data_IF_726192329026
#
_entry.id   IF_726192329026
#
_cell.length_a   1.000
_cell.length_b   1.000
_cell.length_c   1.000
_cell.angle_alpha   90.00
_cell.angle_beta   90.00
_cell.angle_gamma   90.00
#
_symmetry.space_group_name_H-M   'P 1'
#
loop_
_entity.id
_entity.type
_entity.pdbx_description
1 polymer ?
#
# COMPACT_ATOMS: atom_id res chain seq x y z
N UNK A 1 20.96 20.99 -28.19
CA UNK A 1 21.05 19.73 -27.40
C UNK A 1 21.03 20.37 -25.99
N UNK A 2 22.16 21.07 -25.75
CA UNK A 2 22.51 21.81 -23.93
C UNK A 2 20.97 21.97 -23.40
N UNK A 3 19.96 22.65 -24.16
CA UNK A 3 19.48 22.99 -23.78
C UNK A 3 17.97 22.45 -23.28
N UNK A 4 18.00 21.36 -23.90
CA UNK A 4 16.78 19.80 -23.85
C UNK A 4 17.32 19.07 -22.66
N UNK A 5 18.82 19.14 -22.64
CA UNK A 5 19.60 18.22 -21.83
C UNK A 5 19.50 18.67 -19.75
N UNK A 6 19.11 19.46 -19.92
CA UNK A 6 18.82 20.93 -18.63
C UNK A 6 17.32 20.33 -17.89
N UNK A 7 16.41 19.95 -18.64
CA UNK A 7 15.15 19.72 -18.34
C UNK A 7 14.93 18.23 -18.76
N UNK A 8 15.40 17.41 -19.11
CA UNK A 8 15.08 15.92 -19.98
C UNK A 8 16.51 15.05 -20.14
N UNK A 9 16.06 13.58 -19.70
CA UNK A 9 17.23 12.66 -20.37
C UNK A 9 17.00 13.09 -21.46
N UNK A 10 18.40 13.17 -22.77
CA UNK A 10 18.43 13.47 -23.92
C UNK A 10 19.18 11.91 -24.77
N UNK A 11 18.90 11.25 -25.45
CA UNK A 11 19.55 10.43 -26.24
C UNK A 11 19.47 11.09 -27.75
N UNK A 12 21.14 10.99 -28.05
CA UNK A 12 20.99 11.89 -29.71
C UNK A 12 21.70 10.59 -30.71
N UNK A 13 20.58 10.01 -31.65
CA UNK A 13 20.78 9.00 -32.70
C UNK A 13 21.11 10.06 -34.52
N UNK A 14 21.72 9.70 -34.93
CA UNK A 14 22.59 10.08 -36.26
C UNK A 14 21.65 9.90 -37.30
N UNK A 15 20.26 9.00 -37.27
CA UNK A 15 19.92 8.54 -38.47
C UNK A 15 18.26 8.40 -37.85
N UNK A 16 17.05 8.83 -38.61
CA UNK A 16 15.65 9.05 -38.62
C UNK A 16 15.29 7.50 -38.08
N UNK A 17 15.90 6.51 -38.61
CA UNK A 17 15.38 5.21 -38.69
C UNK A 17 15.67 4.75 -36.99
N UNK A 18 16.43 5.11 -36.62
CA UNK A 18 16.96 5.03 -35.22
C UNK A 18 16.16 5.73 -33.97
N UNK A 19 15.69 6.64 -34.29
CA UNK A 19 15.00 7.17 -33.28
C UNK A 19 13.57 6.62 -33.83
N UNK A 20 13.22 6.16 -34.81
CA UNK A 20 11.57 5.68 -34.77
C UNK A 20 12.26 4.22 -33.93
N UNK A 21 13.21 3.66 -34.05
CA UNK A 21 13.25 2.33 -33.21
C UNK A 21 13.24 2.74 -31.94
N UNK A 22 13.64 3.46 -31.66
CA UNK A 22 14.01 3.79 -29.82
C UNK A 22 12.59 4.22 -29.25
N UNK A 23 11.80 4.92 -29.88
CA UNK A 23 10.22 5.04 -29.65
C UNK A 23 9.71 3.98 -29.40
N UNK A 24 9.86 3.04 -30.73
CA UNK A 24 8.97 2.10 -30.77
C UNK A 24 9.16 1.25 -29.44
N UNK A 25 9.69 1.37 -28.57
CA UNK A 25 10.08 0.43 -27.68
C UNK A 25 8.74 0.16 -26.35
N UNK A 26 9.07 -0.04 -25.24
CA UNK A 26 7.45 0.07 -24.66
C UNK A 26 7.44 0.93 -23.65
N UNK A 27 8.29 2.24 -23.40
CA UNK A 27 8.41 2.90 -22.64
C UNK A 27 7.91 3.99 -23.66
N UNK A 28 7.47 5.09 -22.30
CA UNK A 28 6.94 6.37 -23.04
C UNK A 28 8.04 7.45 -23.17
N UNK A 29 8.75 7.48 -24.45
CA UNK A 29 9.75 8.43 -24.74
C UNK A 29 8.99 8.98 -26.32
N UNK A 30 9.77 10.06 -26.44
CA UNK A 30 8.88 10.95 -27.10
C UNK A 30 10.19 11.69 -28.08
N UNK A 31 10.21 11.00 -29.37
CA UNK A 31 11.34 11.17 -30.36
C UNK A 31 11.03 12.95 -30.88
N UNK A 32 12.31 13.51 -31.14
CA UNK A 32 12.19 15.04 -31.66
C UNK A 32 13.12 14.48 -33.03
N UNK A 33 12.40 15.33 -34.23
CA UNK A 33 13.06 15.13 -35.24
C UNK A 33 13.25 16.60 -35.81
N UNK A 34 13.86 16.76 -36.49
CA UNK A 34 14.35 18.15 -37.59
C UNK A 34 13.36 18.09 -38.77
N UNK A 35 12.56 19.35 -38.68
CA UNK A 35 11.40 18.93 -40.21
C UNK A 35 11.30 20.85 -40.39
N UNK A 36 12.49 21.06 -41.55
CA UNK A 36 12.79 22.27 -41.88
C UNK A 36 13.79 23.11 -40.67
N UNK A 37 12.88 24.50 -40.55
CA UNK A 37 12.96 25.29 -39.62
C UNK A 37 12.29 24.62 -38.22
N UNK A 38 11.64 23.61 -37.96
CA UNK A 38 10.82 23.95 -37.00
C UNK A 38 11.30 22.06 -36.77
N UNK A 39 10.79 22.25 -35.28
CA UNK A 39 11.00 20.14 -34.79
C UNK A 39 9.87 19.80 -34.82
N UNK A 40 9.52 18.12 -35.20
CA UNK A 40 8.54 17.57 -35.43
C UNK A 40 8.84 16.16 -34.36
N UNK A 41 7.38 16.22 -33.79
CA UNK A 41 7.20 15.36 -32.21
C UNK A 41 6.71 13.53 -32.64
N UNK A 42 7.59 12.74 -32.67
CA UNK A 42 7.61 11.50 -33.24
C UNK A 42 6.99 10.86 -31.94
N UNK A 43 5.89 9.87 -32.25
CA UNK A 43 4.68 9.21 -30.83
C UNK A 43 4.76 8.00 -31.64
N UNK A 44 4.28 7.01 -30.71
CA UNK A 44 4.30 5.68 -31.07
C UNK A 44 2.53 5.55 -31.02
N UNK A 45 1.71 6.41 -30.41
CA UNK A 45 0.63 7.10 -30.38
C UNK A 45 -0.77 6.55 -28.73
N UNK A 46 0.04 5.81 -27.72
CA UNK A 46 0.15 4.74 -26.40
C UNK A 46 0.78 6.14 -25.22
N UNK A 47 1.25 7.19 -25.28
CA UNK A 47 1.80 8.17 -24.49
C UNK A 47 1.29 8.81 -24.04
N UNK A 48 1.47 8.88 -22.41
CA UNK A 48 0.31 9.54 -21.71
C UNK A 48 0.41 11.42 -21.95
N UNK A 49 -0.63 11.38 -22.31
CA UNK A 49 -0.73 13.15 -22.81
C UNK A 49 0.06 13.99 -21.89
N UNK A 50 0.41 13.94 -20.59
CA UNK A 50 0.88 14.78 -19.90
C UNK A 50 2.20 14.61 -20.49
N UNK A 51 3.16 13.42 -20.86
CA UNK A 51 4.44 13.47 -21.79
C UNK A 51 4.15 13.91 -22.80
N UNK A 52 3.78 13.92 -24.18
CA UNK A 52 3.23 14.75 -25.16
C UNK A 52 3.26 16.60 -24.94
N UNK A 53 2.73 16.97 -24.04
CA UNK A 53 2.44 18.03 -23.93
C UNK A 53 3.77 18.34 -23.36
N UNK A 54 4.47 17.83 -22.35
CA UNK A 54 6.11 18.25 -21.77
C UNK A 54 6.75 18.59 -22.63
N UNK A 55 6.94 17.83 -23.75
CA UNK A 55 7.71 17.60 -24.83
C UNK A 55 7.08 18.92 -26.13
N UNK A 56 5.80 19.25 -26.31
CA UNK A 56 5.78 20.23 -26.91
C UNK A 56 6.46 21.73 -26.08
N UNK A 57 5.59 21.63 -24.35
CA UNK A 57 6.37 22.84 -24.04
C UNK A 57 7.16 23.26 -23.90
N UNK A 58 8.46 22.13 -23.78
CA UNK A 58 10.07 22.53 -23.97
C UNK A 58 10.76 22.90 -25.41
N UNK A 59 9.86 22.70 -26.64
CA UNK A 59 10.14 22.97 -28.19
C UNK A 59 9.67 23.84 -28.21
N UNK A 60 8.55 24.24 -27.31
CA UNK A 60 7.88 25.83 -27.56
C UNK A 60 8.97 26.87 -26.76
N UNK A 61 9.47 26.39 -25.40
CA UNK A 61 10.09 26.88 -24.56
C UNK A 61 11.61 27.52 -25.75
N UNK A 62 12.01 26.36 -26.20
CA UNK A 62 13.58 26.69 -26.59
C UNK A 62 13.05 27.88 -28.39
N UNK A 63 12.19 27.30 -28.72
CA UNK A 63 11.62 28.48 -29.81
C UNK A 63 11.64 29.55 -29.71
N UNK A 64 11.17 29.91 -28.77
CA UNK A 64 11.17 31.22 -27.89
C UNK A 64 12.15 32.07 -26.97
N UNK A 65 13.29 31.34 -27.32
CA UNK A 65 14.06 31.21 -25.86
C UNK A 65 14.53 31.62 -24.87
N UNK A 66 13.27 30.92 -24.13
CA UNK A 66 12.78 31.22 -22.79
C UNK A 66 13.06 30.48 -21.69
N UNK A 67 14.09 31.44 -21.05
CA UNK A 67 14.69 30.09 -19.96
C UNK A 67 13.30 30.38 -18.43
N UNK A 68 14.32 29.18 -17.45
CA UNK A 68 13.80 29.22 -16.22
C UNK A 68 13.87 31.10 -15.48
N UNK A 69 14.57 31.38 -15.64
CA UNK A 69 15.07 32.73 -15.18
C UNK A 69 13.88 33.90 -15.51
N UNK A 70 13.50 33.71 -16.74
CA UNK A 70 11.94 34.96 -17.46
C UNK A 70 10.53 34.37 -16.85
N UNK A 71 11.06 33.78 -15.75
CA UNK A 71 9.72 32.97 -15.18
C UNK A 71 9.37 33.79 -13.76
N UNK A 72 8.05 34.30 -13.41
CA UNK A 72 8.07 35.10 -11.96
C UNK A 72 7.20 34.03 -11.05
N UNK A 73 6.94 32.74 -11.65
CA UNK A 73 6.37 31.75 -10.90
C UNK A 73 7.39 31.10 -9.70
N UNK A 74 6.84 31.37 -8.49
CA UNK A 74 8.14 31.00 -7.63
C UNK A 74 6.96 29.44 -7.31
N UNK A 75 8.29 28.33 -7.06
CA UNK A 75 7.57 26.80 -7.11
C UNK A 75 7.75 26.64 -5.54
N UNK A 76 6.76 26.68 -4.73
CA UNK A 76 6.42 26.31 -3.00
C UNK A 76 6.12 25.26 -3.06
N UNK A 77 7.74 24.76 -2.55
CA UNK A 77 7.12 23.21 -2.22
C UNK A 77 6.58 23.23 -0.82
N UNK A 78 5.56 21.79 -0.61
CA UNK A 78 5.06 22.21 0.59
C UNK A 78 5.48 21.46 1.64
N UNK A 79 6.98 20.89 1.51
CA UNK A 79 7.63 20.11 2.69
C UNK A 79 7.05 18.88 2.88
N UNK A 80 6.47 18.11 2.00
CA UNK A 80 5.45 16.84 2.58
C UNK A 80 6.96 15.49 2.08
N UNK A 81 7.25 15.05 2.77
CA UNK A 81 9.09 14.42 2.56
C UNK A 81 8.88 13.02 2.52
N UNK A 82 7.03 12.86 2.84
CA UNK A 82 6.63 11.15 2.56
C UNK A 82 5.44 11.32 1.69
N UNK A 83 6.03 10.27 0.70
CA UNK A 83 4.84 9.95 -0.65
C UNK A 83 3.41 9.63 -0.10
N UNK A 84 2.43 10.21 -0.17
CA UNK A 84 1.09 9.54 0.20
C UNK A 84 0.92 8.13 -0.02
N UNK A 85 1.16 7.40 -1.19
CA UNK A 85 1.05 6.25 -1.86
C UNK A 85 2.07 5.30 -0.57
N UNK A 86 3.26 6.11 -0.06
CA UNK A 86 3.87 5.39 0.85
C UNK A 86 3.10 4.59 2.10
N UNK A 87 2.76 6.34 2.69
CA UNK A 87 1.55 5.91 3.86
C UNK A 87 0.67 5.23 3.67
N UNK A 88 0.31 5.58 2.67
CA UNK A 88 -1.52 4.35 2.77
C UNK A 88 -0.50 2.82 2.68
N UNK A 89 0.36 2.67 2.22
CA UNK A 89 0.93 1.26 2.22
C UNK A 89 1.45 0.93 3.65
N UNK A 90 2.12 1.72 4.14
CA UNK A 90 2.30 1.08 5.47
C UNK A 90 1.43 0.90 6.52
N UNK A 91 0.22 1.94 6.59
CA UNK A 91 -0.79 1.84 7.10
C UNK A 91 -1.63 0.53 6.55
N UNK A 92 -1.93 -0.01 5.65
CA UNK A 92 -2.11 -1.22 4.81
C UNK A 92 -1.60 -2.49 5.98
N UNK A 93 -0.48 -2.51 5.86
CA UNK A 93 0.56 -3.14 6.90
C UNK A 93 0.89 -3.80 7.74
N UNK A 94 0.27 -2.67 8.59
CA UNK A 94 0.12 -2.30 9.99
C UNK A 94 -1.25 -2.93 10.64
N UNK A 95 -2.56 -2.96 9.33
CA UNK A 95 -3.50 -3.21 9.49
C UNK A 95 -3.76 -5.07 9.00
N UNK A 96 -3.13 -5.19 8.18
CA UNK A 96 -2.41 -6.95 7.67
C UNK A 96 -1.89 -7.40 8.89
N UNK A 97 -0.82 -6.93 9.73
CA UNK A 97 -0.44 -7.51 10.37
C UNK A 97 -1.26 -7.94 11.87
N UNK A 98 -2.24 -6.42 12.36
CA UNK A 98 -2.92 -6.93 13.00
C UNK A 98 -4.45 -8.31 13.04
N UNK A 99 -4.76 -8.38 11.57
CA UNK A 99 -5.28 -9.22 11.17
C UNK A 99 -4.59 -10.74 10.85
N UNK A 100 -3.38 -10.86 10.75
CA UNK A 100 -2.58 -11.88 10.93
C UNK A 100 -2.01 -12.81 12.49
N UNK A 101 -2.34 -11.86 13.81
CA UNK A 101 -2.42 -11.82 14.83
C UNK A 101 -3.42 -13.06 15.26
N UNK A 102 -5.09 -12.64 14.66
CA UNK A 102 -5.80 -13.65 14.84
C UNK A 102 -6.11 -14.74 13.69
N UNK A 103 -5.25 -14.52 12.75
CA UNK A 103 -5.03 -15.88 11.67
C UNK A 103 -4.72 -17.16 12.70
N UNK A 104 -3.35 -16.50 13.54
CA UNK A 104 -2.72 -17.76 14.14
C UNK A 104 -3.40 -18.13 14.91
N UNK A 105 -4.01 -17.12 15.78
CA UNK A 105 -4.91 -17.97 17.13
C UNK A 105 -5.98 -19.23 16.00
N UNK A 106 -6.51 -18.69 15.18
CA UNK A 106 -7.56 -19.20 14.49
C UNK A 106 -6.76 -21.28 14.24
N UNK A 107 -5.63 -20.89 13.74
CA UNK A 107 -5.27 -22.25 13.11
C UNK A 107 -4.89 -22.84 14.38
N UNK A 108 -4.33 -22.34 15.17
CA UNK A 108 -3.55 -23.04 15.97
C UNK A 108 -4.46 -23.52 16.76
N UNK A 109 -5.94 -22.81 17.32
CA UNK A 109 -7.07 -24.07 17.58
C UNK A 109 -7.41 -25.15 16.64
N UNK A 110 -7.77 -25.06 15.80
CA UNK A 110 -8.23 -26.18 14.65
C UNK A 110 -7.22 -27.23 14.89
N UNK A 111 -5.76 -27.09 14.77
CA UNK A 111 -4.55 -28.42 15.03
C UNK A 111 -4.64 -28.54 16.09
N UNK A 112 -5.38 -27.92 17.18
CA UNK A 112 -5.35 -28.70 18.29
C UNK A 112 -6.39 -29.58 18.42
N UNK A 113 -7.69 -29.14 17.83
CA UNK A 113 -8.86 -30.04 17.04
C UNK A 113 -8.42 -31.39 16.66
N UNK A 114 -8.22 -30.91 15.60
CA UNK A 114 -7.50 -32.21 14.73
C UNK A 114 -6.73 -32.73 15.63
N UNK A 115 -5.61 -32.96 16.08
CA UNK A 115 -4.50 -33.60 17.09
C UNK A 115 -5.17 -34.30 18.27
N UNK A 116 -6.39 -34.19 18.48
CA UNK A 116 -7.03 -34.22 20.06
C UNK A 116 -6.91 -33.92 20.81
N UNK A 117 -5.53 -33.45 20.83
CA UNK A 117 -4.96 -32.24 22.19
C UNK A 117 -6.04 -31.56 22.92
N UNK A 118 -7.39 -31.06 22.47
CA UNK A 118 -8.18 -30.42 23.09
C UNK A 118 -8.96 -31.60 24.13
N UNK A 119 -8.87 -32.95 23.98
CA UNK A 119 -9.51 -33.82 24.77
C UNK A 119 -8.27 -34.28 25.73
N UNK A 120 -6.68 -34.06 25.73
CA UNK A 120 -5.91 -34.03 26.52
C UNK A 120 -5.94 -33.16 27.77
N UNK A 121 -5.85 -31.71 27.08
CA UNK A 121 -6.40 -30.66 27.72
C UNK A 121 -7.70 -31.28 29.25
N UNK A 122 -8.42 -31.73 28.95
CA UNK A 122 -9.33 -32.19 29.56
C UNK A 122 -9.27 -32.59 30.47
N UNK A 123 -7.79 -33.43 30.65
CA UNK A 123 -7.25 -34.51 31.85
C UNK A 123 -6.28 -33.59 32.65
N UNK A 124 -5.88 -32.19 31.88
CA UNK A 124 -4.85 -31.23 33.24
C UNK A 124 -5.65 -30.50 33.92
N UNK A 125 -4.81 -30.06 35.11
CA UNK A 125 -5.76 -29.19 36.03
C UNK A 125 -5.84 -27.70 35.44
N UNK A 126 -5.53 -27.19 34.06
CA UNK A 126 -5.66 -26.27 33.51
C UNK A 126 -7.12 -25.57 33.31
N UNK A 127 -7.40 -24.06 33.75
CA UNK A 127 -8.16 -23.78 33.55
C UNK A 127 -8.90 -23.02 31.91
N UNK A 128 -10.25 -23.87 31.22
CA UNK A 128 -10.35 -23.69 29.57
C UNK A 128 -9.63 -22.05 29.68
N UNK A 129 -10.59 -21.04 30.71
CA UNK A 129 -10.19 -19.11 30.28
C UNK A 129 -8.58 -19.04 30.23
N UNK A 130 -7.91 -19.72 30.80
CA UNK A 130 -6.57 -19.42 30.96
C UNK A 130 -5.75 -19.80 29.95
N UNK A 131 -6.20 -20.80 29.12
CA UNK A 131 -5.77 -21.59 28.37
C UNK A 131 -5.83 -20.72 27.03
N UNK A 132 -7.05 -20.40 26.52
CA UNK A 132 -7.73 -19.30 25.97
C UNK A 132 -6.80 -17.95 25.90
N UNK A 133 -6.37 -17.30 27.03
CA UNK A 133 -5.86 -16.30 27.20
C UNK A 133 -4.26 -16.50 26.83
N UNK A 134 -3.40 -17.33 26.98
CA UNK A 134 -2.51 -17.88 27.20
C UNK A 134 -2.06 -17.97 25.68
N UNK A 135 -2.63 -18.59 24.91
CA UNK A 135 -2.63 -18.18 23.46
C UNK A 135 -2.76 -17.03 22.83
N UNK A 136 -3.94 -16.25 23.39
CA UNK A 136 -3.97 -15.33 22.40
C UNK A 136 -2.91 -14.33 22.55
N UNK A 137 -2.28 -13.98 23.26
CA UNK A 137 -1.05 -13.30 23.99
C UNK A 137 0.09 -13.28 22.64
N UNK A 138 -0.15 -14.71 22.26
CA UNK A 138 1.18 -15.03 21.00
C UNK A 138 0.78 -14.17 19.63
N UNK A 139 -0.46 -14.13 19.54
CA UNK A 139 -1.24 -13.52 18.58
C UNK A 139 -1.12 -11.89 19.06
N UNK A 140 -1.14 -11.50 19.92
CA UNK A 140 -0.95 -10.11 20.34
C UNK A 140 0.16 -9.32 20.62
N UNK A 141 1.33 -10.33 20.76
CA UNK A 141 2.75 -10.33 20.61
C UNK A 141 3.41 -9.98 19.38
N UNK A 142 2.61 -10.85 17.94
CA UNK A 142 3.25 -10.76 17.03
C UNK A 142 2.85 -9.66 16.28
N UNK A 143 1.50 -8.89 16.42
CA UNK A 143 1.12 -7.75 16.28
C UNK A 143 2.22 -6.66 16.54
N UNK A 144 1.87 -6.52 17.74
CA UNK A 144 2.91 -4.96 18.64
C UNK A 144 4.32 -5.44 17.94
N UNK A 145 4.96 -6.49 17.85
CA UNK A 145 6.17 -6.61 17.38
C UNK A 145 6.65 -6.24 15.94
N UNK A 146 5.38 -7.20 14.98
CA UNK A 146 5.45 -6.69 13.83
C UNK A 146 5.06 -4.96 13.50
N UNK A 147 4.09 -4.53 13.86
CA UNK A 147 4.14 -3.26 14.04
C UNK A 147 5.60 -2.78 14.38
N UNK A 148 6.08 -3.00 15.12
CA UNK A 148 7.53 -2.05 15.93
C UNK A 148 8.39 -2.35 14.33
N UNK A 149 8.10 -3.26 14.09
CA UNK A 149 9.47 -3.85 13.00
C UNK A 149 8.74 -3.09 11.56
N UNK A 150 7.93 -3.05 11.35
CA UNK A 150 7.55 -2.70 10.05
C UNK A 150 7.50 -0.59 10.36
N UNK A 151 7.62 -0.06 11.74
CA UNK A 151 7.67 1.41 11.63
C UNK A 151 9.40 1.36 11.19
N UNK A 152 9.62 1.02 12.25
CA UNK A 152 11.56 0.85 11.87
C UNK A 152 11.93 0.12 10.46
N UNK A 153 11.55 -0.67 10.12
CA UNK A 153 11.89 -0.83 8.50
C UNK A 153 11.37 0.09 7.29
N UNK A 154 10.39 0.73 7.25
CA UNK A 154 10.04 1.92 6.63
C UNK A 154 10.34 2.97 6.88
N UNK A 155 10.84 3.34 7.91
CA UNK A 155 11.21 5.09 8.41
C UNK A 155 10.30 5.67 9.08
N UNK A 156 8.69 5.02 9.18
CA UNK A 156 7.62 6.09 10.02
C UNK A 156 7.91 5.91 11.61
N UNK A 157 8.93 6.66 11.92
CA UNK A 157 9.79 6.64 13.38
C UNK A 157 8.66 7.66 14.38
N UNK A 158 8.24 8.44 13.37
CA UNK A 158 7.88 10.27 14.14
C UNK A 158 6.36 10.13 14.10
N UNK A 159 5.87 8.93 14.58
CA UNK A 159 4.61 8.63 14.43
C UNK A 159 3.88 9.07 16.62
N UNK A 160 3.00 8.98 16.59
CA UNK A 160 2.76 8.76 17.94
C UNK A 160 2.48 7.76 18.41
N UNK A 161 3.48 7.01 18.84
CA UNK A 161 3.68 5.38 19.44
C UNK A 161 2.46 4.96 20.29
N UNK A 162 2.21 5.93 21.22
CA UNK A 162 0.93 5.59 21.92
C UNK A 162 -0.44 5.14 20.90
N UNK A 163 -0.64 6.03 20.54
CA UNK A 163 -1.96 6.16 19.78
C UNK A 163 -1.74 4.93 18.97
N UNK A 164 -0.92 4.97 17.72
CA UNK A 164 -0.43 3.24 17.50
C UNK A 164 -0.73 2.48 17.76
N UNK A 165 0.08 2.19 18.75
CA UNK A 165 -0.10 0.73 19.54
C UNK A 165 -1.38 0.49 20.44
N UNK A 166 -2.11 1.50 20.87
CA UNK A 166 -3.16 1.42 20.99
C UNK A 166 -4.61 0.76 19.98
N UNK A 167 -4.17 1.67 18.66
CA UNK A 167 -5.19 1.13 17.14
C UNK A 167 -4.75 -0.51 17.18
N UNK A 168 -3.60 -0.42 17.35
CA UNK A 168 -2.60 -2.05 16.62
C UNK A 168 -3.57 -3.20 17.61
N UNK A 169 -3.31 -2.58 19.12
CA UNK A 169 -4.12 -3.19 20.32
C UNK A 169 -5.48 -3.50 20.03
N UNK A 170 -6.34 -2.79 19.85
CA UNK A 170 -7.91 -3.00 19.42
C UNK A 170 -7.87 -3.33 18.42
N UNK A 171 -7.19 -3.03 17.07
CA UNK A 171 -7.44 -4.60 15.91
C UNK A 171 -6.89 -5.61 16.25
N UNK A 172 -5.91 -6.10 17.00
CA UNK A 172 -5.43 -7.50 17.28
C UNK A 172 -6.76 -7.98 18.09
N UNK A 173 -7.05 -7.38 18.69
CA UNK A 173 -8.64 -7.92 19.64
C UNK A 173 -9.51 -8.57 18.92
N UNK A 174 -9.67 -7.24 18.07
CA UNK A 174 -10.88 -7.73 17.32
C UNK A 174 -10.90 -9.23 15.74
N UNK A 175 -9.79 -8.84 15.64
CA UNK A 175 -8.97 -9.84 14.17
C UNK A 175 -8.83 -11.26 15.49
N UNK A 176 -8.44 -11.10 16.68
CA UNK A 176 -8.60 -12.47 17.70
C UNK A 176 -9.85 -12.95 18.00
N UNK A 177 -11.02 -12.15 18.36
CA UNK A 177 -12.52 -12.65 18.70
C UNK A 177 -13.02 -13.29 17.29
N UNK A 178 -12.84 -12.94 16.05
CA UNK A 178 -13.00 -13.27 14.81
C UNK A 178 -12.21 -14.62 14.70
N UNK A 179 -11.06 -14.76 14.86
CA UNK A 179 -10.04 -15.73 15.00
C UNK A 179 -10.15 -17.07 15.35
N UNK A 180 -10.85 -16.30 17.07
CA UNK A 180 -11.97 -17.51 17.86
C UNK A 180 -12.77 -17.87 17.39
N UNK A 181 -13.79 -17.48 16.19
CA UNK A 181 -15.00 -17.89 16.32
C UNK A 181 -14.89 -18.68 14.47
N UNK A 182 -14.02 -18.57 14.18
CA UNK A 182 -13.50 -19.23 13.06
C UNK A 182 -12.23 -20.29 13.25
N UNK A 183 -11.75 -20.81 14.46
CA UNK A 183 -11.01 -21.55 14.75
C UNK A 183 -12.49 -22.62 15.95
N UNK A 184 -13.24 -22.03 16.44
CA UNK A 184 -14.49 -23.42 17.25
C UNK A 184 -15.63 -24.01 16.35
N UNK A 185 -15.50 -23.08 14.79
CA UNK A 185 -16.08 -23.40 13.61
C UNK A 185 -16.18 -24.61 12.54
N UNK A 186 -14.42 -24.81 12.38
CA UNK A 186 -14.01 -25.42 11.31
C UNK A 186 -12.68 -26.52 12.68
N UNK A 187 -13.02 -27.89 11.58
CA UNK A 187 -12.73 -28.95 12.09
C UNK A 187 -11.58 -29.42 11.05
N UNK A 188 -10.58 -28.46 10.27
CA UNK A 188 -9.84 -28.84 9.13
C UNK A 188 -9.15 -27.48 8.97
N UNK A 189 -7.79 -27.55 9.05
CA UNK A 189 -6.83 -26.76 9.13
C UNK A 189 -6.74 -25.61 7.81
N UNK A 190 -7.21 -27.04 6.63
CA UNK A 190 -7.07 -26.00 5.59
C UNK A 190 -8.26 -25.01 5.83
N UNK A 191 -9.55 -25.83 5.70
CA UNK A 191 -10.99 -25.20 5.70
C UNK A 191 -10.28 -23.38 6.84
N UNK A 192 -10.45 -24.25 7.47
CA UNK A 192 -9.94 -22.92 8.37
C UNK A 192 -8.99 -21.49 8.22
N UNK A 193 -7.81 -22.08 7.87
CA UNK A 193 -7.05 -21.03 6.72
C UNK A 193 -7.66 -20.72 5.85
N UNK A 194 -8.35 -20.59 4.75
CA UNK A 194 -9.02 -20.96 3.62
C UNK A 194 -10.10 -19.53 3.85
N UNK A 195 -11.12 -19.79 5.40
CA UNK A 195 -12.61 -19.38 5.70
C UNK A 195 -11.42 -17.82 6.54
N UNK A 196 -10.44 -17.78 6.97
CA UNK A 196 -10.21 -16.23 8.08
C UNK A 196 -9.72 -15.73 6.77
N UNK A 197 -9.25 -16.07 5.66
CA UNK A 197 -9.12 -15.13 4.56
C UNK A 197 -10.01 -14.38 4.30
N UNK A 198 -10.85 -14.66 4.31
CA UNK A 198 -12.68 -13.88 4.19
C UNK A 198 -12.31 -12.59 4.86
N UNK A 199 -11.64 -12.44 6.00
CA UNK A 199 -11.56 -11.12 7.06
C UNK A 199 -10.41 -9.97 6.11
N UNK A 200 -9.70 -10.15 4.90
CA UNK A 200 -9.42 -9.35 4.14
C UNK A 200 -10.59 -8.60 3.22
N UNK A 201 -11.96 -9.07 3.12
CA UNK A 201 -12.46 -8.28 2.46
C UNK A 201 -12.71 -7.28 3.13
N UNK A 202 -13.46 -7.16 4.35
CA UNK A 202 -14.19 -6.55 4.99
C UNK A 202 -13.15 -4.85 5.40
N UNK A 203 -11.85 -5.61 5.43
CA UNK A 203 -11.04 -4.87 5.88
C UNK A 203 -10.51 -4.00 4.78
N UNK A 204 -10.08 -4.73 3.10
CA UNK A 204 -10.13 -4.24 2.07
C UNK A 204 -10.83 -3.01 1.65
N UNK A 205 -12.30 -3.46 2.03
CA UNK A 205 -13.38 -2.69 2.00
C UNK A 205 -13.42 -1.57 2.41
N UNK A 206 -12.65 -1.41 4.22
CA UNK A 206 -12.75 -0.15 4.44
C UNK A 206 -11.74 0.58 4.02
N UNK A 207 -10.48 0.24 3.63
CA UNK A 207 -9.37 1.12 2.86
C UNK A 207 -10.30 1.25 1.73
N UNK A 208 -10.53 0.63 1.02
CA UNK A 208 -11.13 1.00 -0.37
C UNK A 208 -12.01 2.88 0.04
N UNK A 209 -13.46 2.42 1.25
CA UNK A 209 -13.96 3.05 1.55
C UNK A 209 -13.57 4.38 1.97
N UNK A 210 -12.51 4.38 2.81
CA UNK A 210 -11.44 5.70 3.41
C UNK A 210 -10.83 6.30 2.16
N UNK A 211 -10.13 5.72 1.21
CA UNK A 211 -9.73 6.30 0.42
C UNK A 211 -10.39 6.59 -1.25
N UNK A 212 -11.13 5.80 -1.42
CA UNK A 212 -12.05 6.34 -2.72
C UNK A 212 -13.23 6.71 -2.62
N UNK A 213 -13.98 6.33 -1.97
CA UNK A 213 -15.48 6.64 -1.20
C UNK A 213 -15.55 8.63 -1.23
N UNK A 214 -16.54 9.25 -1.32
CA UNK A 214 -17.08 10.86 -0.68
C UNK A 214 -17.49 10.24 0.37
N UNK A 215 -17.39 11.14 1.17
CA UNK A 215 -17.81 11.29 2.77
C UNK A 215 -19.26 10.93 3.09
N UNK A 216 -19.92 11.05 2.06
CA UNK A 216 -21.61 10.97 2.42
C UNK A 216 -21.70 9.02 2.40
N UNK A 217 -20.89 8.71 1.40
CA UNK A 217 -21.09 7.18 1.26
C UNK A 217 -20.16 6.44 2.29
N UNK A 218 -19.04 6.96 3.55
CA UNK A 218 -18.49 6.57 4.19
C UNK A 218 -19.37 6.13 5.44
N UNK A 219 -20.22 6.07 5.89
CA UNK A 219 -21.42 6.12 6.93
C UNK A 219 -21.64 4.72 6.60
N UNK A 220 -22.06 3.97 5.51
CA UNK A 220 -22.04 2.72 5.04
C UNK A 220 -20.72 1.57 5.55
N UNK A 221 -19.97 2.45 6.43
CA UNK A 221 -18.78 1.27 6.42
C UNK A 221 -18.50 1.65 7.74
N UNK A 222 -19.18 2.14 8.81
CA UNK A 222 -18.86 2.47 10.13
C UNK A 222 -18.85 1.18 10.72
N UNK A 223 -19.88 0.44 10.65
CA UNK A 223 -19.93 -0.93 11.34
C UNK A 223 -18.72 -1.78 11.14
N UNK A 224 -17.53 -1.78 10.21
CA UNK A 224 -16.49 -2.28 9.80
C UNK A 224 -15.33 -1.65 11.22
N UNK A 225 -15.05 -2.49 11.93
CA UNK A 225 -13.71 -2.07 12.87
C UNK A 225 -12.66 -1.39 12.26
N UNK A 226 -12.07 -2.30 11.29
CA UNK A 226 -11.13 -1.92 10.36
C UNK A 226 -11.12 -0.51 9.81
N UNK A 227 -12.04 0.38 9.51
CA UNK A 227 -12.54 1.51 8.83
C UNK A 227 -11.91 2.37 9.91
N UNK A 228 -12.25 2.09 11.23
CA UNK A 228 -11.67 3.62 12.22
C UNK A 228 -10.47 3.10 12.38
N UNK A 229 -9.74 1.93 12.53
CA UNK A 229 -8.35 1.61 12.02
C UNK A 229 -7.46 2.11 11.62
N UNK A 230 -8.20 2.24 10.19
CA UNK A 230 -7.34 2.58 9.25
C UNK A 230 -7.24 4.37 9.02
N UNK A 231 -8.58 4.87 9.50
CA UNK A 231 -8.72 6.46 9.63
C UNK A 231 -8.17 7.31 10.79
N UNK A 232 -8.39 6.62 11.98
CA UNK A 232 -7.42 6.97 12.66
C UNK A 232 -6.21 6.73 13.17
#
# INVERSE_FOLDING_TARGET
>A
VAYLEDYAKVEIFGDKERVEERVGKRDNVIGILPSGDSYALLQQGNEPEGVVLYAKYLLTFYDLDASIEDTNAEIIDLGRTVPPLKKMLVNILILMNSVLGGMLIAINIVEEKVDRTIRAIHLSPVSRKVYILGKSLMGMFLSVYGTIAILLITGFGNVNMGQMLTMVFVSTLISILVGFIQGLTNDDVMNAAGNIKILFLPMAAAIAAVELLSDKWQICFYWIPFYWAYKG
#
